data_IF_888068054811
#
_entry.id   IF_888068054811
#
_cell.length_a   1.000
_cell.length_b   1.000
_cell.length_c   1.000
_cell.angle_alpha   90.00
_cell.angle_beta   90.00
_cell.angle_gamma   90.00
#
_symmetry.space_group_name_H-M   'P 1'
#
loop_
_entity.id
_entity.type
_entity.pdbx_description
1 polymer ?
#
# COMPACT_ATOMS: atom_id res chain seq x y z
N UNK A 1 -5.87 67.20 24.42
CA UNK A 1 -7.45 67.53 24.61
C UNK A 1 -7.69 66.43 23.81
N UNK A 2 -9.05 65.95 25.05
CA UNK A 2 -10.24 65.62 24.50
C UNK A 2 -10.95 65.99 23.53
N UNK A 3 -11.78 64.86 23.01
CA UNK A 3 -12.97 64.26 23.38
C UNK A 3 -13.45 63.15 22.87
N UNK A 4 -13.67 61.68 22.95
CA UNK A 4 -14.89 61.03 24.21
C UNK A 4 -15.95 61.03 23.14
N UNK A 5 -16.44 60.08 22.57
CA UNK A 5 -18.01 59.61 22.82
C UNK A 5 -18.80 59.48 21.31
N UNK A 6 -19.65 58.65 21.26
CA UNK A 6 -20.94 57.99 22.27
C UNK A 6 -21.15 56.88 20.88
N UNK A 7 -22.47 55.75 22.04
CA UNK A 7 -22.78 54.72 21.76
C UNK A 7 -24.68 55.60 21.71
N UNK A 8 -25.40 55.31 20.71
CA UNK A 8 -26.32 53.98 21.55
C UNK A 8 -27.57 53.01 20.52
N UNK A 9 -27.56 52.20 21.41
CA UNK A 9 -28.85 51.53 22.26
C UNK A 9 -30.60 51.30 20.96
N UNK A 10 -30.36 49.88 20.95
CA UNK A 10 -31.65 49.44 21.24
C UNK A 10 -32.90 50.38 21.20
N UNK A 11 -34.08 49.32 19.97
CA UNK A 11 -35.14 49.43 20.44
C UNK A 11 -36.20 48.23 19.44
N UNK A 12 -36.57 47.34 19.73
CA UNK A 12 -37.69 46.02 19.37
C UNK A 12 -38.64 47.00 18.79
N UNK A 13 -39.51 46.15 18.07
CA UNK A 13 -40.66 45.94 17.81
C UNK A 13 -41.42 44.81 16.71
N UNK A 14 -42.41 43.97 17.67
CA UNK A 14 -42.77 42.63 17.24
C UNK A 14 -43.97 43.32 16.22
N UNK A 15 -44.25 42.23 15.03
CA UNK A 15 -45.35 42.11 14.60
C UNK A 15 -45.31 41.03 14.23
N UNK A 16 -47.06 40.48 14.52
CA UNK A 16 -47.63 39.33 13.87
C UNK A 16 -48.45 39.28 13.04
N UNK A 17 -48.05 38.06 12.18
CA UNK A 17 -49.14 38.24 10.91
C UNK A 17 -49.14 36.47 10.76
N UNK A 18 -50.54 36.07 10.23
CA UNK A 18 -51.09 34.65 10.46
C UNK A 18 -50.80 34.48 8.92
N UNK A 19 -50.47 33.28 8.37
CA UNK A 19 -50.80 33.11 6.51
C UNK A 19 -50.03 32.09 6.56
N UNK A 20 -51.62 30.69 6.81
CA UNK A 20 -50.86 29.09 6.17
C UNK A 20 -50.94 29.21 4.82
N UNK A 21 -50.04 28.07 4.38
CA UNK A 21 -50.08 27.84 3.31
C UNK A 21 -49.18 26.19 3.07
N UNK A 22 -49.83 25.37 2.67
CA UNK A 22 -49.51 23.87 2.61
C UNK A 22 -48.38 23.97 1.72
N UNK A 23 -46.94 23.61 2.37
CA UNK A 23 -45.94 23.11 1.25
C UNK A 23 -45.94 21.76 0.88
N UNK A 24 -46.37 21.08 -0.38
CA UNK A 24 -46.57 20.14 -0.79
C UNK A 24 -44.87 19.14 -0.40
N UNK A 25 -44.60 18.17 0.35
CA UNK A 25 -43.69 17.81 0.65
C UNK A 25 -43.34 16.68 -0.74
N UNK A 26 -42.04 17.14 -1.71
CA UNK A 26 -41.58 16.72 -3.08
C UNK A 26 -40.21 15.99 -1.89
N UNK A 27 -40.33 14.93 -1.45
CA UNK A 27 -39.94 13.95 -0.98
C UNK A 27 -38.71 13.61 -2.48
N UNK A 28 -36.94 14.18 -2.20
CA UNK A 28 -36.39 13.86 -3.00
C UNK A 28 -35.92 12.55 -2.30
N UNK A 29 -35.96 11.50 -2.81
CA UNK A 29 -35.27 10.32 -2.58
C UNK A 29 -33.96 10.39 -3.64
N UNK A 30 -33.12 10.33 -2.40
CA UNK A 30 -31.31 10.36 -2.36
C UNK A 30 -31.21 8.97 -2.92
N UNK A 31 -30.07 8.95 -3.49
CA UNK A 31 -29.92 7.19 -4.23
C UNK A 31 -29.09 6.49 -3.34
N UNK A 32 -29.63 6.44 -2.19
CA UNK A 32 -28.72 5.67 -0.97
C UNK A 32 -29.11 4.23 -1.11
N UNK A 33 -29.84 3.88 -1.83
CA UNK A 33 -29.99 2.29 -1.21
C UNK A 33 -29.36 1.19 -1.95
N UNK A 34 -28.62 1.50 -2.85
CA UNK A 34 -28.14 0.58 -4.15
C UNK A 34 -26.35 -0.19 -3.42
N UNK A 35 -26.15 1.06 -3.41
CA UNK A 35 -24.68 0.88 -2.92
C UNK A 35 -24.69 0.16 -1.11
N UNK A 36 -25.50 0.14 -0.10
CA UNK A 36 -25.56 -0.74 0.79
C UNK A 36 -25.66 -2.13 0.69
N UNK A 37 -26.10 -2.63 -0.48
CA UNK A 37 -26.61 -3.95 -0.88
C UNK A 37 -25.15 -4.96 -1.51
N UNK A 38 -24.33 -4.20 -2.29
CA UNK A 38 -22.80 -4.28 -3.05
C UNK A 38 -22.43 -4.48 -1.99
N UNK A 39 -21.85 -3.29 -1.15
CA UNK A 39 -21.20 -3.57 -0.32
C UNK A 39 -20.95 -4.85 0.80
N UNK A 40 -22.49 -4.68 1.29
CA UNK A 40 -22.15 -5.92 2.19
C UNK A 40 -22.04 -7.47 1.68
N UNK A 41 -22.60 -7.74 0.01
CA UNK A 41 -22.13 -8.75 -0.58
C UNK A 41 -20.68 -9.07 -0.47
N UNK A 42 -19.69 -8.46 -0.91
CA UNK A 42 -18.38 -8.43 -0.85
C UNK A 42 -17.87 -8.67 0.28
N UNK A 43 -18.41 -8.04 1.54
CA UNK A 43 -18.03 -8.60 3.13
C UNK A 43 -18.21 -9.87 3.15
N UNK A 44 -19.21 -10.04 2.63
CA UNK A 44 -19.94 -11.56 3.41
C UNK A 44 -18.43 -12.40 2.26
N UNK A 45 -18.79 -12.64 1.10
CA UNK A 45 -17.42 -13.08 -0.13
C UNK A 45 -16.09 -12.59 0.95
N UNK A 46 -15.82 -11.64 1.31
CA UNK A 46 -14.73 -11.82 1.99
C UNK A 46 -13.87 -12.92 3.39
N UNK A 47 -15.28 -12.85 4.03
CA UNK A 47 -15.56 -14.00 5.09
C UNK A 47 -15.74 -15.37 4.96
N UNK A 48 -16.52 -15.69 3.65
CA UNK A 48 -16.65 -16.95 3.05
C UNK A 48 -15.16 -16.96 2.31
N UNK A 49 -14.22 -16.92 1.82
CA UNK A 49 -12.75 -16.91 1.06
C UNK A 49 -11.74 -17.50 2.75
N UNK A 50 -11.99 -16.22 3.82
CA UNK A 50 -11.29 -16.65 4.94
C UNK A 50 -11.51 -17.90 5.59
N UNK A 51 -12.80 -18.03 5.69
CA UNK A 51 -13.45 -19.70 6.27
C UNK A 51 -13.08 -20.83 4.85
N UNK A 52 -13.23 -20.43 4.51
CA UNK A 52 -12.64 -21.34 3.06
C UNK A 52 -11.26 -21.53 2.72
N UNK A 53 -10.33 -20.81 3.41
CA UNK A 53 -8.79 -21.34 2.60
C UNK A 53 -7.82 -21.09 4.44
N UNK A 54 -8.74 -21.03 5.54
CA UNK A 54 -8.46 -21.12 6.43
C UNK A 54 -7.52 -19.70 6.73
N UNK A 55 -7.73 -18.68 6.19
CA UNK A 55 -7.08 -17.45 6.28
C UNK A 55 -7.44 -16.11 6.83
N UNK A 56 -7.22 -14.92 7.51
CA UNK A 56 -6.96 -14.25 7.54
C UNK A 56 -6.63 -13.09 6.22
N UNK A 57 -8.03 -12.31 5.95
CA UNK A 57 -8.00 -11.54 4.53
C UNK A 57 -7.96 -10.21 4.82
N UNK A 58 -6.65 -9.08 4.69
CA UNK A 58 -6.81 -8.12 5.16
C UNK A 58 -6.97 -7.37 3.20
N UNK A 59 -7.70 -6.53 3.65
CA UNK A 59 -8.56 -5.31 2.34
C UNK A 59 -8.47 -4.08 2.52
N UNK A 60 -7.50 -3.48 1.58
CA UNK A 60 -8.22 -2.22 1.56
C UNK A 60 -8.04 -1.30 0.00
N UNK A 61 -9.06 -1.34 -0.72
CA UNK A 61 -9.32 -0.97 -1.77
C UNK A 61 -10.16 0.29 -2.11
N UNK A 62 -9.89 1.55 -2.64
CA UNK A 62 -9.97 2.72 -3.26
C UNK A 62 -9.93 3.56 -4.20
N UNK A 63 -11.45 3.69 -5.26
CA UNK A 63 -11.35 4.26 -6.48
C UNK A 63 -10.96 5.73 -6.25
N UNK A 64 -10.05 6.34 -6.89
CA UNK A 64 -9.59 7.77 -6.44
C UNK A 64 -10.16 8.31 -7.36
N UNK A 65 -11.29 8.31 -8.11
CA UNK A 65 -11.76 8.87 -8.91
C UNK A 65 -13.61 9.35 -8.00
N UNK A 66 -14.18 7.89 -8.21
CA UNK A 66 -15.86 7.81 -7.65
C UNK A 66 -15.52 7.40 -6.39
N UNK A 67 -14.40 7.77 -5.31
CA UNK A 67 -14.57 7.27 -3.91
C UNK A 67 -14.71 6.44 -3.28
N UNK A 68 -15.28 5.54 -4.45
CA UNK A 68 -15.65 3.82 -4.10
C UNK A 68 -14.54 3.34 -2.86
N UNK A 69 -14.96 2.56 -1.79
CA UNK A 69 -14.09 1.91 -1.12
C UNK A 69 -14.57 0.57 -0.49
N UNK A 70 -13.59 -0.10 -0.63
CA UNK A 70 -13.52 -1.80 0.32
C UNK A 70 -12.43 -1.99 1.06
N UNK A 71 -13.22 -1.97 2.51
CA UNK A 71 -12.09 -2.02 3.41
C UNK A 71 -12.28 -2.72 4.26
N UNK A 72 -11.77 -4.25 4.56
CA UNK A 72 -11.88 -5.56 5.52
C UNK A 72 -10.83 -5.61 6.44
N UNK A 73 -10.47 -5.75 7.55
CA UNK A 73 -9.93 -6.18 8.52
C UNK A 73 -8.26 -4.65 8.15
N UNK A 74 -9.18 -3.37 7.81
CA UNK A 74 -8.01 -2.77 7.14
C UNK A 74 -7.17 -1.71 8.25
N UNK A 75 -7.06 -1.86 9.20
CA UNK A 75 -6.37 -1.52 10.98
C UNK A 75 -5.38 -2.54 11.23
N UNK A 76 -6.15 -3.88 11.32
CA UNK A 76 -5.39 -4.42 11.55
C UNK A 76 -3.94 -5.02 11.17
N UNK A 77 -3.12 -5.70 12.00
CA UNK A 77 -1.57 -5.41 11.68
C UNK A 77 -1.66 -7.36 10.80
N UNK A 78 -0.82 -7.07 9.49
CA UNK A 78 0.21 -7.99 9.16
C UNK A 78 1.18 -8.07 8.67
N UNK A 79 1.86 -9.42 8.39
CA UNK A 79 3.42 -9.21 8.29
C UNK A 79 3.42 -8.24 7.03
N UNK A 80 4.65 -7.19 7.10
CA UNK A 80 4.59 -6.30 5.72
C UNK A 80 5.74 -7.23 4.36
N UNK A 81 6.42 -8.30 4.89
CA UNK A 81 7.29 -8.69 4.34
C UNK A 81 7.94 -7.73 2.82
N UNK A 82 8.02 -8.31 2.00
CA UNK A 82 9.32 -7.44 0.78
C UNK A 82 8.19 -6.61 0.36
N UNK A 83 7.01 -5.83 0.93
CA UNK A 83 6.49 -4.83 0.65
C UNK A 83 6.60 -3.58 0.68
N UNK A 84 7.67 -3.70 2.09
CA UNK A 84 8.48 -2.43 2.30
C UNK A 84 9.46 -2.09 0.99
N UNK A 85 10.14 -3.05 0.17
CA UNK A 85 10.97 -2.64 -0.52
C UNK A 85 10.79 -1.34 -1.76
N UNK A 86 9.48 -0.94 -1.89
CA UNK A 86 8.99 0.19 -2.29
C UNK A 86 9.74 1.37 -1.72
N UNK A 87 9.23 1.40 -0.58
CA UNK A 87 9.50 2.50 0.83
C UNK A 87 11.12 2.41 0.89
N UNK A 88 12.29 1.28 0.80
CA UNK A 88 13.18 1.79 0.55
C UNK A 88 13.89 2.17 -0.74
N UNK A 89 13.53 1.57 -2.06
CA UNK A 89 13.86 2.61 -2.90
C UNK A 89 13.61 3.72 -2.98
N UNK A 90 12.31 4.39 -2.31
CA UNK A 90 12.09 5.41 -2.52
C UNK A 90 12.28 6.97 -1.47
N UNK A 91 13.54 5.97 -0.33
CA UNK A 91 13.98 6.39 0.55
C UNK A 91 15.35 7.17 0.20
N UNK A 92 15.64 6.19 -0.87
CA UNK A 92 17.13 6.20 -1.40
C UNK A 92 16.78 7.48 -2.30
N UNK A 93 15.34 7.51 -2.81
CA UNK A 93 15.77 8.24 -3.69
C UNK A 93 15.53 9.93 -3.48
N UNK A 94 15.01 9.86 -2.34
CA UNK A 94 14.58 11.34 -2.03
C UNK A 94 15.30 11.74 -0.72
N UNK A 95 15.99 10.92 -0.19
CA UNK A 95 16.96 11.16 1.12
C UNK A 95 18.90 10.95 1.08
N UNK A 96 19.01 10.14 -0.07
CA UNK A 96 20.14 10.01 -0.70
C UNK A 96 20.73 10.32 -2.03
N UNK A 97 20.08 10.32 -2.79
CA UNK A 97 20.12 10.86 -4.44
C UNK A 97 20.09 11.84 -4.78
N UNK A 98 20.88 12.88 -4.89
CA UNK A 98 21.25 14.17 -5.53
C UNK A 98 21.47 14.12 -6.91
N UNK A 99 20.66 14.60 -7.73
CA UNK A 99 21.09 14.86 -9.43
C UNK A 99 21.20 13.37 -9.93
N UNK A 100 21.63 11.95 -9.50
CA UNK A 100 21.66 10.94 -9.64
C UNK A 100 23.19 10.41 -9.21
N UNK A 101 24.26 11.14 -8.38
CA UNK A 101 25.04 11.04 -8.22
C UNK A 101 25.07 9.54 -7.18
N UNK A 102 24.16 9.54 -6.14
CA UNK A 102 23.99 8.41 -5.50
C UNK A 102 23.65 7.08 -6.04
N UNK A 103 22.78 7.17 -7.25
CA UNK A 103 21.75 5.66 -7.84
C UNK A 103 23.07 5.36 -8.59
N UNK A 104 24.20 6.25 -9.36
CA UNK A 104 25.25 5.59 -10.05
C UNK A 104 26.21 4.83 -9.61
N UNK A 105 26.32 5.23 -7.99
CA UNK A 105 27.30 4.63 -7.37
C UNK A 105 27.22 2.57 -6.98
N UNK A 106 28.49 2.19 -7.34
CA UNK A 106 28.03 0.79 -7.16
C UNK A 106 28.95 0.61 -6.18
N UNK A 107 28.06 -1.08 -5.29
CA UNK A 107 27.78 -1.32 -4.28
C UNK A 107 28.55 -2.85 -4.65
N UNK A 108 29.75 -3.30 -3.93
CA UNK A 108 30.31 -4.45 -3.99
C UNK A 108 29.71 -5.57 -2.60
N UNK A 109 29.36 -6.46 -2.72
CA UNK A 109 28.94 -7.47 -1.67
C UNK A 109 29.39 -8.87 -2.32
N UNK A 110 29.30 -9.82 -0.96
CA UNK A 110 30.05 -11.10 -1.39
C UNK A 110 28.65 -12.07 -1.34
N UNK A 111 29.76 -13.56 -2.08
CA UNK A 111 28.99 -14.55 -2.70
C UNK A 111 28.39 -15.18 -0.80
N UNK A 112 29.14 -14.79 0.23
CA UNK A 112 28.39 -15.55 1.51
C UNK A 112 27.17 -14.44 1.70
N UNK A 113 27.19 -13.00 1.55
CA UNK A 113 25.80 -12.04 1.66
C UNK A 113 24.61 -12.74 0.75
N UNK A 114 24.89 -13.11 -0.59
CA UNK A 114 23.88 -13.75 -1.60
C UNK A 114 23.52 -15.25 -0.66
N UNK A 115 23.91 -15.73 -0.62
CA UNK A 115 23.44 -17.27 0.18
C UNK A 115 22.92 -16.80 1.48
N UNK A 116 23.36 -16.03 2.35
CA UNK A 116 22.77 -15.49 3.65
C UNK A 116 21.20 -14.82 3.52
N UNK A 117 20.97 -14.57 1.88
CA UNK A 117 19.41 -13.27 1.77
C UNK A 117 18.95 -14.58 0.80
N UNK A 118 19.08 -15.71 0.96
CA UNK A 118 18.32 -16.84 0.33
C UNK A 118 17.59 -16.46 -1.17
N UNK A 119 16.71 -15.34 -1.25
CA UNK A 119 16.00 -14.70 -2.57
C UNK A 119 16.64 -14.00 -3.15
N UNK A 120 17.71 -14.34 -4.05
CA UNK A 120 18.52 -13.16 -4.75
C UNK A 120 18.96 -13.12 -6.28
N UNK A 121 17.41 -13.48 -7.23
CA UNK A 121 17.93 -13.54 -8.65
C UNK A 121 18.15 -12.90 -9.67
N UNK A 122 18.59 -11.75 -8.88
CA UNK A 122 19.73 -10.57 -10.01
C UNK A 122 20.86 -10.53 -9.13
N UNK A 123 20.92 -10.71 -8.25
CA UNK A 123 22.47 -10.05 -7.34
C UNK A 123 23.30 -11.49 -7.14
N UNK A 124 22.55 -12.67 -7.48
CA UNK A 124 23.38 -14.06 -7.42
C UNK A 124 24.33 -14.04 -9.22
N UNK A 125 23.56 -12.97 -9.73
CA UNK A 125 24.58 -12.77 -11.45
C UNK A 125 26.05 -11.85 -11.56
N UNK A 126 25.69 -11.11 -10.42
CA UNK A 126 26.53 -9.80 -9.99
C UNK A 126 27.99 -9.33 -8.95
N UNK A 127 28.05 -11.01 -8.60
CA UNK A 127 28.87 -10.91 -7.30
C UNK A 127 30.05 -10.63 -7.78
N UNK A 128 30.40 -10.46 -8.82
CA UNK A 128 31.86 -10.27 -9.21
C UNK A 128 32.16 -9.05 -9.95
N UNK A 129 31.16 -7.86 -10.25
CA UNK A 129 31.31 -6.47 -10.30
C UNK A 129 30.21 -5.72 -9.34
N UNK A 130 29.67 -6.06 -8.90
CA UNK A 130 28.54 -5.31 -8.21
C UNK A 130 27.70 -4.98 -8.71
N UNK A 131 26.90 -4.20 -8.28
CA UNK A 131 25.25 -3.49 -9.05
C UNK A 131 25.59 -1.87 -8.24
N UNK A 132 25.08 -1.54 -9.90
CA UNK A 132 24.59 0.41 -9.23
C UNK A 132 23.56 0.40 -7.97
N UNK A 133 23.82 0.98 -6.97
CA UNK A 133 22.37 1.78 -5.95
C UNK A 133 21.29 1.32 -7.11
N UNK A 134 20.97 2.71 -8.25
CA UNK A 134 19.63 2.24 -9.30
C UNK A 134 19.64 1.04 -9.82
N UNK A 135 20.28 -0.11 -9.81
CA UNK A 135 19.97 -1.29 -10.67
C UNK A 135 19.52 -2.05 -8.94
N UNK A 136 20.31 -2.36 -8.00
CA UNK A 136 19.69 -2.65 -6.60
C UNK A 136 18.41 -1.96 -6.35
N UNK A 137 17.80 -0.97 -6.75
CA UNK A 137 16.76 -0.46 -6.38
C UNK A 137 15.46 -1.09 -7.76
N UNK A 138 16.07 -1.32 -8.98
CA UNK A 138 15.20 -1.78 -9.75
C UNK A 138 14.91 -3.49 -9.40
N UNK A 139 16.33 -4.13 -8.88
CA UNK A 139 16.18 -5.17 -8.70
C UNK A 139 15.28 -5.62 -7.37
N UNK A 140 15.66 -5.25 -6.45
CA UNK A 140 14.63 -5.29 -4.83
C UNK A 140 12.67 -4.96 -5.02
N UNK A 141 12.38 -3.81 -6.07
CA UNK A 141 10.98 -3.39 -6.71
C UNK A 141 10.56 -4.86 -7.13
N UNK A 142 11.06 -4.71 -8.79
CA UNK A 142 10.58 -5.57 -9.81
C UNK A 142 10.93 -6.64 -9.81
N UNK A 143 11.34 -7.53 -8.72
CA UNK A 143 12.05 -8.97 -8.37
C UNK A 143 12.42 -9.33 -7.17
N UNK A 144 11.65 -8.52 -6.56
CA UNK A 144 11.97 -8.64 -4.68
C UNK A 144 13.15 -9.14 -4.42
N UNK A 145 14.51 -9.33 -5.03
CA UNK A 145 15.48 -9.01 -4.39
C UNK A 145 16.17 -8.64 -3.33
N UNK A 146 16.52 -10.09 -2.19
CA UNK A 146 16.24 -9.95 -0.70
C UNK A 146 17.53 -8.81 -0.58
N UNK A 147 18.96 -9.44 -1.31
CA UNK A 147 20.19 -8.82 -0.96
C UNK A 147 19.68 -7.44 -1.31
N UNK A 148 19.75 -7.08 -2.39
CA UNK A 148 19.12 -5.66 -2.80
C UNK A 148 18.54 -5.11 -2.19
N UNK A 149 17.27 -5.29 -1.50
CA UNK A 149 16.41 -4.95 -0.08
C UNK A 149 17.63 -4.37 0.77
N UNK A 150 18.26 -4.99 1.26
CA UNK A 150 19.21 -5.23 2.57
C UNK A 150 20.35 -4.36 2.33
N UNK A 151 20.64 -4.29 0.99
CA UNK A 151 22.19 -3.32 0.52
C UNK A 151 21.32 -2.32 0.63
N UNK A 152 20.14 -1.86 0.13
CA UNK A 152 19.29 -0.34 0.15
C UNK A 152 18.78 -0.13 1.65
N UNK A 153 18.91 -1.01 2.73
CA UNK A 153 18.65 -0.93 4.01
C UNK A 153 20.13 -0.29 5.09
N UNK A 154 21.13 -1.05 4.38
CA UNK A 154 22.98 -0.71 4.72
C UNK A 154 22.88 0.78 4.71
N UNK A 155 22.59 1.00 3.08
CA UNK A 155 22.60 2.56 2.69
C UNK A 155 21.88 3.27 3.35
N UNK A 156 20.66 3.42 4.04
CA UNK A 156 19.89 3.91 4.68
C UNK A 156 19.95 4.09 6.29
N UNK A 157 20.56 3.07 6.59
CA UNK A 157 21.00 2.78 7.94
C UNK A 157 20.54 1.73 9.38
N UNK A 158 19.97 1.03 8.35
CA UNK A 158 19.03 -0.57 8.96
C UNK A 158 17.65 -0.30 8.79
N UNK A 159 16.90 -1.69 9.25
CA UNK A 159 15.26 -1.66 8.67
C UNK A 159 14.71 -0.70 9.42
N UNK A 160 15.20 0.08 10.89
CA UNK A 160 14.05 0.98 11.43
C UNK A 160 14.38 2.21 10.28
N UNK A 161 15.10 2.64 9.52
CA UNK A 161 15.26 3.76 8.43
C UNK A 161 13.53 3.71 7.74
N UNK A 162 13.03 2.66 7.56
CA UNK A 162 11.35 2.59 6.98
C UNK A 162 11.02 3.07 7.90
N UNK A 163 10.56 2.63 8.83
CA UNK A 163 10.23 2.99 9.56
C UNK A 163 9.60 4.55 9.60
N UNK A 164 10.89 5.46 9.91
CA UNK A 164 11.06 6.89 9.84
C UNK A 164 10.78 7.18 8.49
N UNK A 165 11.10 6.88 7.38
CA UNK A 165 10.50 6.91 6.38
C UNK A 165 8.87 6.64 6.45
N UNK A 166 8.18 5.96 6.45
CA UNK A 166 6.87 5.43 6.74
C UNK A 166 6.22 6.64 7.68
N UNK A 167 7.18 7.18 8.97
CA UNK A 167 6.04 8.14 9.54
C UNK A 167 6.31 9.56 8.70
N UNK A 168 7.07 9.97 7.94
CA UNK A 168 7.59 10.78 7.32
C UNK A 168 6.63 11.31 6.54
N UNK A 169 5.72 10.28 5.94
CA UNK A 169 4.57 10.12 5.03
C UNK A 169 3.36 10.22 5.72
N UNK A 170 3.52 10.11 6.67
CA UNK A 170 2.08 10.25 7.70
C UNK A 170 1.52 8.74 7.97
N UNK A 171 2.40 7.93 7.78
CA UNK A 171 2.25 6.70 7.73
C UNK A 171 2.39 5.97 9.31
N UNK A 172 1.63 5.85 10.25
CA UNK A 172 2.00 5.89 11.74
C UNK A 172 2.28 4.12 12.12
N UNK A 173 1.82 3.19 11.29
CA UNK A 173 1.40 2.00 11.57
C UNK A 173 2.27 0.83 10.45
N UNK A 174 3.26 1.18 9.71
CA UNK A 174 4.30 0.35 9.50
C UNK A 174 5.37 0.75 9.66
N UNK A 175 6.03 -0.79 10.31
CA UNK A 175 7.55 -0.44 10.51
C UNK A 175 8.49 -1.69 10.13
N UNK A 176 9.27 -1.82 9.83
CA UNK A 176 10.43 -2.91 10.02
C UNK A 176 11.81 -2.54 10.84
N UNK A 177 12.32 -3.91 11.08
CA UNK A 177 12.60 -4.23 12.86
C UNK A 177 13.96 -4.74 12.69
N UNK A 178 13.43 -5.68 11.24
CA UNK A 178 14.94 -6.63 10.88
C UNK A 178 15.27 -6.97 9.39
N UNK A 179 16.33 -7.43 9.21
CA UNK A 179 16.98 -7.76 7.81
C UNK A 179 16.22 -8.77 7.03
N UNK A 180 15.99 -8.75 5.62
CA UNK A 180 15.80 -9.84 4.92
C UNK A 180 16.54 -11.76 5.80
N UNK A 181 16.25 -12.54 5.52
CA UNK A 181 14.92 -13.32 5.15
C UNK A 181 14.09 -12.98 6.72
N UNK A 182 15.14 -12.67 7.58
CA UNK A 182 14.54 -12.96 9.16
C UNK A 182 12.73 -12.00 9.55
N UNK A 183 12.54 -11.07 8.95
CA UNK A 183 11.72 -10.23 8.59
C UNK A 183 9.99 -10.89 8.32
N UNK A 184 10.60 -12.52 7.50
CA UNK A 184 9.31 -13.02 7.11
C UNK A 184 8.85 -14.16 8.10
N UNK A 185 9.46 -14.09 9.32
CA UNK A 185 9.05 -14.90 10.15
C UNK A 185 7.67 -15.00 10.64
N UNK A 186 6.86 -13.54 10.68
CA UNK A 186 5.21 -13.67 10.34
C UNK A 186 4.50 -14.11 11.52
N UNK A 187 5.50 -14.72 12.43
CA UNK A 187 4.44 -15.58 13.76
C UNK A 187 2.87 -13.87 14.20
N UNK A 188 2.22 -15.01 14.16
CA UNK A 188 0.45 -13.91 14.68
C UNK A 188 0.58 -12.86 15.68
N UNK A 189 1.51 -13.27 16.42
CA UNK A 189 0.86 -12.60 18.21
C UNK A 189 2.97 -11.64 17.87
N UNK A 190 3.82 -11.75 16.78
CA UNK A 190 4.74 -10.22 16.50
C UNK A 190 3.92 -8.93 16.01
N UNK A 191 4.73 -8.03 16.36
CA UNK A 191 4.03 -6.77 16.02
C UNK A 191 5.39 -5.92 15.48
N UNK A 192 6.14 -6.55 15.36
CA UNK A 192 7.75 -6.30 14.49
C UNK A 192 7.51 -6.79 13.43
N UNK A 193 7.74 -5.92 12.05
CA UNK A 193 7.63 -6.20 10.66
C UNK A 193 6.61 -6.36 10.01
N UNK A 194 5.59 -5.21 10.74
CA UNK A 194 4.22 -5.39 9.88
C UNK A 194 3.61 -4.20 9.52
N UNK A 195 2.61 -4.02 8.83
CA UNK A 195 2.06 -3.20 8.59
C UNK A 195 0.35 -3.15 8.43
N UNK A 196 -0.88 -2.43 8.03
CA UNK A 196 -2.32 -2.39 8.08
C UNK A 196 -2.61 -2.52 6.67
N UNK A 197 -3.45 -2.66 6.10
CA UNK A 197 -3.68 -2.87 4.45
C UNK A 197 -4.18 -1.53 4.48
N UNK A 198 -5.02 -0.83 5.10
CA UNK A 198 -4.93 1.20 5.04
C UNK A 198 -3.31 1.49 5.11
N UNK A 199 -2.84 1.68 5.85
CA UNK A 199 -1.23 2.02 5.81
C UNK A 199 -0.48 1.93 4.87
N UNK A 200 -0.35 0.85 4.27
CA UNK A 200 0.88 0.26 2.89
C UNK A 200 0.17 0.90 2.03
N UNK A 201 -1.26 0.92 1.94
CA UNK A 201 -2.29 0.89 0.19
C UNK A 201 -1.99 2.99 0.29
N UNK A 202 -2.01 3.63 1.38
CA UNK A 202 -2.29 5.00 1.48
C UNK A 202 -0.79 5.38 1.17
N UNK A 203 0.28 4.54 1.96
CA UNK A 203 1.67 4.96 1.44
C UNK A 203 1.98 4.79 0.21
N UNK A 204 1.70 3.44 -0.55
CA UNK A 204 1.96 3.75 -2.05
C UNK A 204 0.88 4.50 -3.28
N UNK A 205 0.09 4.95 -2.70
CA UNK A 205 -0.67 6.07 -3.12
C UNK A 205 0.11 7.42 -2.87
N UNK A 206 0.62 7.96 -1.84
CA UNK A 206 1.59 8.87 -1.94
C UNK A 206 2.64 8.96 -2.87
N UNK A 207 3.37 8.02 -2.62
CA UNK A 207 4.58 6.92 -3.74
C UNK A 207 4.26 7.65 -4.87
N UNK A 208 3.18 6.92 -5.85
CA UNK A 208 3.32 6.53 -7.31
C UNK A 208 2.37 8.19 -7.49
N UNK A 209 1.38 8.64 -6.75
CA UNK A 209 0.27 9.46 -7.05
C UNK A 209 0.56 10.75 -6.75
N UNK A 210 1.51 10.75 -5.60
CA UNK A 210 1.08 12.18 -4.14
C UNK A 210 2.49 13.05 -4.85
N UNK A 211 2.61 13.72 -3.77
CA UNK A 211 3.96 14.43 -3.67
C UNK A 211 4.99 13.82 -2.67
N UNK A 212 5.05 12.82 -2.63
CA UNK A 212 6.17 12.03 -1.87
C UNK A 212 7.41 12.41 -2.15
N UNK A 213 7.70 12.28 -3.56
CA UNK A 213 8.33 12.37 -4.53
C UNK A 213 9.31 13.04 -5.63
N UNK A 214 10.10 14.05 -5.87
CA UNK A 214 9.92 15.13 -6.90
C UNK A 214 9.10 13.93 -8.35
N UNK A 215 9.11 14.66 -8.88
CA UNK A 215 8.00 13.70 -10.59
C UNK A 215 9.07 13.14 -10.79
N UNK A 216 10.64 13.61 -11.09
CA UNK A 216 11.01 12.49 -12.28
C UNK A 216 11.92 10.97 -11.00
N UNK A 217 11.57 10.90 -9.78
CA UNK A 217 11.74 10.36 -8.81
C UNK A 217 10.63 8.95 -8.62
N UNK A 218 9.58 9.58 -8.22
CA UNK A 218 8.24 9.02 -8.50
C UNK A 218 8.09 8.23 -10.10
N UNK A 219 8.23 9.12 -11.47
CA UNK A 219 7.97 8.11 -12.45
C UNK A 219 9.03 7.29 -12.42
N UNK A 220 10.35 7.32 -11.93
CA UNK A 220 11.39 6.33 -12.07
C UNK A 220 10.97 4.84 -11.02
N UNK A 221 10.16 5.12 -9.78
CA UNK A 221 9.76 4.07 -8.80
C UNK A 221 8.23 3.08 -9.41
N UNK A 222 7.75 4.52 -10.09
CA UNK A 222 6.42 3.59 -10.72
C UNK A 222 7.00 2.63 -11.81
N UNK A 223 8.05 3.20 -12.85
CA UNK A 223 8.14 2.47 -13.50
C UNK A 223 9.04 0.98 -13.12
N UNK A 224 10.09 0.78 -11.72
CA UNK A 224 9.91 -0.47 -11.41
C UNK A 224 9.01 -1.19 -10.70
N UNK A 225 7.76 -0.43 -10.11
CA UNK A 225 6.66 -1.10 -10.05
C UNK A 225 5.99 -1.66 -11.35
N UNK A 226 5.75 -0.85 -12.03
CA UNK A 226 5.33 -1.29 -13.28
C UNK A 226 5.60 -2.49 -14.11
N UNK A 227 7.21 -2.72 -13.93
CA UNK A 227 8.47 -3.65 -14.07
C UNK A 227 8.02 -4.98 -13.32
N UNK A 228 6.85 -5.26 -12.30
CA UNK A 228 7.21 -6.52 -11.27
C UNK A 228 6.84 -7.99 -11.82
N UNK A 229 7.81 -8.67 -11.83
CA UNK A 229 7.52 -9.78 -12.25
C UNK A 229 7.21 -10.70 -11.13
N UNK A 230 6.80 -10.73 -10.50
CA UNK A 230 6.73 -11.49 -9.05
C UNK A 230 5.02 -11.57 -8.84
N UNK A 231 4.25 -10.77 -9.71
CA UNK A 231 2.61 -10.62 -8.99
C UNK A 231 1.95 -11.62 -10.05
N UNK A 232 2.27 -12.56 -11.19
CA UNK A 232 1.71 -13.67 -12.07
C UNK A 232 0.51 -14.10 -11.87
N UNK A 233 1.00 -14.84 -10.39
CA UNK A 233 -0.17 -15.33 -9.82
C UNK A 233 -0.91 -14.97 -9.05
N UNK A 234 -1.28 -13.10 -8.64
CA UNK A 234 -1.61 -12.44 -8.15
C UNK A 234 -2.25 -11.57 -8.39
N UNK A 235 -2.15 -10.47 -8.44
CA UNK A 235 -3.13 -8.58 -9.22
C UNK A 235 -3.21 -9.41 -10.28
N UNK A 236 -1.96 -9.75 -10.98
CA UNK A 236 -1.74 -10.41 -12.72
C UNK A 236 -2.93 -11.02 -12.90
N UNK A 237 -3.06 -12.04 -12.35
CA UNK A 237 -4.03 -13.37 -12.44
C UNK A 237 -5.54 -12.31 -12.05
N UNK A 238 -5.66 -12.05 -10.97
CA UNK A 238 -6.99 -11.34 -10.39
C UNK A 238 -7.37 -10.16 -11.20
N UNK A 239 -6.59 -9.56 -12.15
CA UNK A 239 -6.85 -8.21 -12.82
C UNK A 239 -6.64 -8.17 -14.03
N UNK A 240 -7.26 -8.54 -15.06
CA UNK A 240 -6.87 -9.15 -16.31
C UNK A 240 -7.29 -7.75 -16.91
N UNK A 241 -6.13 -7.41 -17.77
CA UNK A 241 -6.68 -5.62 -18.54
C UNK A 241 -6.05 -4.58 -17.91
N UNK A 242 -6.17 -4.61 -16.49
CA UNK A 242 -5.89 -3.89 -16.05
C UNK A 242 -4.27 -3.36 -15.98
N UNK A 243 -3.30 -2.07 -15.36
CA UNK A 243 -2.01 -1.58 -15.64
C UNK A 243 -1.65 -1.80 -13.85
N UNK A 244 -0.52 -2.17 -13.69
CA UNK A 244 -0.34 -2.45 -12.44
C UNK A 244 1.09 -2.31 -11.77
N UNK A 245 1.13 -1.04 -10.82
CA UNK A 245 2.07 -0.82 -10.17
C UNK A 245 2.16 -1.29 -8.97
N UNK A 246 2.09 -2.42 -8.81
CA UNK A 246 2.68 -3.12 -7.67
C UNK A 246 3.48 -3.76 -7.04
N UNK A 247 3.55 -4.34 -5.61
CA UNK A 247 5.09 -4.65 -4.82
C UNK A 247 4.21 -6.04 -4.39
N UNK A 248 4.24 -7.53 -4.70
CA UNK A 248 4.29 -8.38 -4.01
C UNK A 248 5.15 -8.39 -2.51
N UNK A 249 4.62 -9.48 -1.64
CA UNK A 249 5.02 -9.77 -0.65
C UNK A 249 4.97 -11.19 -0.11
N UNK A 250 5.42 -11.78 0.98
CA UNK A 250 5.12 -13.23 1.24
C UNK A 250 6.67 -14.11 1.63
N UNK A 251 6.11 -15.25 2.26
CA UNK A 251 7.13 -15.95 2.80
C UNK A 251 6.69 -17.64 3.05
N UNK A 252 7.69 -18.00 3.55
CA UNK A 252 7.35 -19.78 3.54
C UNK A 252 6.74 -20.10 4.98
N UNK A 253 6.17 -19.05 5.74
CA UNK A 253 6.16 -19.04 7.24
C UNK A 253 4.46 -18.31 7.06
N UNK A 254 3.77 -18.97 7.90
CA UNK A 254 2.17 -18.95 7.97
C UNK A 254 1.49 -18.38 7.10
N UNK A 255 1.65 -19.14 5.95
CA UNK A 255 1.09 -18.98 4.36
C UNK A 255 0.70 -17.22 3.87
N UNK A 256 1.66 -16.33 4.47
CA UNK A 256 1.78 -14.94 4.07
C UNK A 256 1.80 -14.93 2.49
N UNK A 257 0.78 -14.31 1.84
CA UNK A 257 0.61 -13.65 0.79
C UNK A 257 0.14 -12.34 0.23
N UNK A 258 1.24 -11.26 0.23
CA UNK A 258 0.47 -10.02 -0.09
C UNK A 258 0.71 -9.64 -1.58
N UNK A 259 0.09 -8.38 -1.85
CA UNK A 259 0.09 -7.78 -3.55
C UNK A 259 -0.71 -6.59 -2.64
N UNK A 260 0.26 -5.32 -3.12
CA UNK A 260 0.11 -3.96 -2.79
C UNK A 260 0.42 -2.86 -3.90
N UNK A 261 -0.20 -2.16 -4.40
CA UNK A 261 0.09 -1.02 -5.43
C UNK A 261 -1.34 -0.27 -5.58
N UNK A 262 -0.70 0.72 -6.77
CA UNK A 262 -1.49 1.53 -7.23
C UNK A 262 -1.86 0.82 -8.53
N UNK A 263 -3.11 0.47 -8.78
CA UNK A 263 -3.89 -0.12 -10.23
C UNK A 263 -4.68 0.80 -11.03
N UNK A 264 -4.50 0.54 -12.20
CA UNK A 264 -5.47 1.29 -13.22
C UNK A 264 -6.37 0.47 -14.33
N UNK A 265 -7.84 0.78 -13.87
CA UNK A 265 -8.75 -0.12 -14.60
C UNK A 265 -8.57 -0.02 -15.95
N UNK A 266 -9.54 -0.91 -16.54
CA UNK A 266 -9.67 -0.65 -18.09
C UNK A 266 -9.82 0.93 -18.62
N UNK A 267 -10.62 0.98 -17.65
CA UNK A 267 -11.26 3.05 -17.82
C UNK A 267 -10.33 3.55 -17.58
N UNK A 268 -9.30 3.28 -17.31
CA UNK A 268 -8.39 4.32 -16.87
C UNK A 268 -7.85 5.16 -15.04
N UNK A 269 -9.15 4.53 -14.33
CA UNK A 269 -9.40 5.23 -13.21
C UNK A 269 -8.02 4.27 -12.26
N UNK A 270 -7.82 5.05 -11.78
CA UNK A 270 -6.33 4.91 -10.66
C UNK A 270 -7.37 4.35 -9.16
N UNK A 271 -6.63 3.06 -8.93
CA UNK A 271 -7.32 2.50 -7.38
C UNK A 271 -6.14 2.15 -6.42
N UNK A 272 -6.06 2.88 -5.66
CA UNK A 272 -5.21 1.77 -4.65
C UNK A 272 -5.42 0.57 -4.07
N UNK A 273 -5.10 -0.50 -3.85
CA UNK A 273 -5.46 -1.73 -3.73
C UNK A 273 -4.31 -2.64 -3.17
N UNK A 274 -4.25 -2.44 -1.86
CA UNK A 274 -3.37 -4.03 -0.72
C UNK A 274 -4.63 -4.90 -0.11
N UNK A 275 -4.10 -6.39 -0.81
CA UNK A 275 -4.40 -7.55 -0.48
C UNK A 275 -3.35 -7.64 0.67
N UNK A 276 -3.46 -8.34 2.02
CA UNK A 276 -2.99 -8.55 2.46
C UNK A 276 -3.44 -9.53 3.47
N UNK A 277 -2.32 -11.18 3.33
CA UNK A 277 -3.09 -12.57 3.55
C UNK A 277 -2.04 -12.85 4.47
N UNK A 278 -3.08 -13.91 5.58
CA UNK A 278 -2.05 -15.04 6.23
C UNK A 278 -2.51 -15.98 7.11
N UNK A 279 -2.24 -17.22 7.34
CA UNK A 279 -3.17 -18.70 7.86
C UNK A 279 -2.11 -18.51 9.26
N UNK A 280 -2.96 -17.92 10.37
CA UNK A 280 -2.45 -17.91 11.85
C UNK A 280 -2.06 -19.49 12.33
N UNK A 281 -3.03 -20.35 11.62
CA UNK A 281 -2.92 -21.98 11.89
C UNK A 281 -2.00 -22.84 11.90
N UNK A 282 -1.31 -21.97 10.54
CA UNK A 282 -0.48 -23.36 9.68
C UNK A 282 0.60 -21.92 9.71
N UNK A 283 1.92 -22.82 10.69
CA UNK A 283 2.98 -21.96 10.99
C UNK A 283 3.89 -22.68 9.73
N UNK A 284 4.10 -23.68 8.87
CA UNK A 284 4.44 -23.90 7.65
C UNK A 284 3.48 -24.10 6.55
N UNK A 285 2.34 -23.25 6.71
CA UNK A 285 1.62 -23.18 5.44
C UNK A 285 2.25 -22.65 3.83
N UNK A 286 2.14 -23.26 2.94
CA UNK A 286 2.69 -22.02 1.79
C UNK A 286 1.84 -21.31 1.80
N UNK A 287 2.69 -20.18 1.05
CA UNK A 287 1.73 -18.91 0.65
C UNK A 287 0.74 -19.09 -0.29
N UNK A 288 -0.64 -18.51 -0.23
CA UNK A 288 -1.75 -18.95 -0.83
C UNK A 288 -2.21 -17.91 -2.32
N UNK A 289 -0.97 -17.67 -3.29
CA UNK A 289 -1.37 -16.21 -4.22
C UNK A 289 -2.48 -16.72 -4.98
N UNK A 290 -3.31 -17.10 -5.22
CA UNK A 290 -4.82 -17.82 -5.98
C UNK A 290 -5.65 -17.03 -4.91
N UNK A 291 -5.54 -17.19 -3.65
CA UNK A 291 -6.55 -16.26 -2.58
C UNK A 291 -6.16 -14.68 -2.67
N UNK A 292 -5.24 -14.11 -3.00
CA UNK A 292 -4.82 -12.82 -3.23
C UNK A 292 -5.03 -12.47 -4.57
N UNK A 293 -5.04 -13.62 -5.82
CA UNK A 293 -5.70 -13.09 -6.88
C UNK A 293 -7.38 -13.41 -7.02
N UNK A 294 -8.05 -14.34 -5.97
CA UNK A 294 -9.75 -14.05 -6.29
C UNK A 294 -9.80 -12.74 -5.76
N UNK A 295 -9.13 -12.92 -4.61
CA UNK A 295 -9.57 -11.48 -3.72
C UNK A 295 -9.25 -10.07 -4.36
N UNK A 296 -8.31 -9.81 -5.75
CA UNK A 296 -7.98 -9.13 -6.04
C UNK A 296 -9.30 -8.46 -7.41
N UNK A 297 -9.55 -9.97 -8.29
CA UNK A 297 -11.07 -9.88 -9.10
C UNK A 297 -12.40 -9.57 -8.34
N UNK A 298 -12.50 -9.88 -7.31
CA UNK A 298 -13.52 -9.28 -6.31
C UNK A 298 -13.38 -8.20 -5.69
N UNK A 299 -12.60 -7.29 -5.67
CA UNK A 299 -11.99 -6.21 -5.43
C UNK A 299 -12.47 -5.33 -7.05
N UNK A 300 -11.54 -5.49 -8.00
CA UNK A 300 -11.74 -5.35 -8.91
C UNK A 300 -13.02 -4.85 -10.01
N UNK A 301 -14.10 -5.82 -9.82
CA UNK A 301 -15.37 -5.97 -9.51
C UNK A 301 -16.50 -4.85 -8.68
N UNK A 302 -15.88 -4.50 -7.04
CA UNK A 302 -16.09 -3.58 -7.02
C UNK A 302 -16.15 -2.41 -7.16
N UNK A 303 -15.18 -2.02 -7.36
CA UNK A 303 -14.22 -0.82 -7.58
C UNK A 303 -13.51 0.12 -8.49
N UNK A 304 -13.93 -1.14 -9.63
CA UNK A 304 -13.38 -1.09 -10.70
C UNK A 304 -13.91 0.30 -11.57
N UNK A 305 -15.19 0.60 -11.61
CA UNK A 305 -16.54 1.02 -12.14
C UNK A 305 -16.69 2.36 -11.96
#
# INVERSE_FOLDING_TARGET
>A
MKREASRPSRRTVLALGTGGLAALGLGAAGPASADTGAGAGVQRRLRDMEWEHGARIGVYARNLVTGRTVAHRTEELFPVCSVFKPLAAAAVLRDLDRDGEFLARRIHYTAAEVEAAEWTPVTEKHVAEGMTVEALCAAAVSQSDNLAGNLLLRELGGPPAITRFARSLGDRVTRLDRWEPALNSAEPWRTEDTTSPRAIGETYARLVLGDALPRRDRDRLTAWLLANTTNTQRFKEGLPGWTLADKTGGGNAYGVANDVGVVWSPAGAPVVMAVLTTRPQSPQGPNDSKLVADTARLLGGAVGS
#
